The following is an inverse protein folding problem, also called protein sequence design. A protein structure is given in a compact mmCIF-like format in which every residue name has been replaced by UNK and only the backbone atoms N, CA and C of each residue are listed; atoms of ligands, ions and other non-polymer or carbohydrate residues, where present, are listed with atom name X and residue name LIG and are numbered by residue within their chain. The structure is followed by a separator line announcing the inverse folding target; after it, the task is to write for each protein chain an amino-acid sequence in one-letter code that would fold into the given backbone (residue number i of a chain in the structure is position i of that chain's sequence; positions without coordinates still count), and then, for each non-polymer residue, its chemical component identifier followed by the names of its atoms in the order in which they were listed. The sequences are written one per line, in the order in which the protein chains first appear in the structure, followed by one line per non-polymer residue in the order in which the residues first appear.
data_IF_954528590451
#
_entry.id   IF_954528590451
#
_cell.length_a   1.000
_cell.length_b   1.000
_cell.length_c   1.000
_cell.angle_alpha   90.00
_cell.angle_beta   90.00
_cell.angle_gamma   90.00
#
_symmetry.space_group_name_H-M   'P 1'
#
loop_
_entity.id
_entity.type
_entity.pdbx_description
1 polymer ?
#
# COMPACT_ATOMS: atom_id res chain seq x y z
N UNK A 1 8.95 -9.87 8.45
CA UNK A 1 7.53 -9.56 8.01
C UNK A 1 7.58 -7.93 7.24
N UNK A 2 8.41 -7.51 8.04
CA UNK A 2 8.25 -5.49 7.68
C UNK A 2 9.19 -5.41 6.36
N UNK A 3 10.18 -6.31 5.99
CA UNK A 3 11.41 -6.26 5.29
C UNK A 3 11.06 -6.58 3.92
N UNK A 4 9.40 -7.79 3.70
CA UNK A 4 8.80 -8.79 2.65
C UNK A 4 7.82 -7.40 2.50
N UNK A 5 7.29 -6.79 2.66
CA UNK A 5 6.16 -5.31 2.71
C UNK A 5 6.88 -4.71 1.88
N UNK A 6 8.63 -4.11 2.22
CA UNK A 6 9.47 -2.86 1.83
C UNK A 6 9.60 -3.59 0.45
N UNK A 7 10.32 -4.81 0.49
CA UNK A 7 10.47 -5.21 -0.89
C UNK A 7 9.26 -5.75 -2.24
N UNK A 8 8.04 -5.98 -1.62
CA UNK A 8 7.29 -5.87 -2.57
C UNK A 8 6.65 -4.42 -3.11
N UNK A 9 6.40 -3.38 -2.37
CA UNK A 9 6.80 -2.21 -2.56
C UNK A 9 7.80 -1.64 -3.41
N UNK A 10 8.80 -1.79 -3.41
CA UNK A 10 9.56 -1.25 -4.16
C UNK A 10 9.82 -1.85 -5.28
N UNK A 11 9.37 -2.97 -5.96
CA UNK A 11 9.17 -4.21 -6.82
C UNK A 11 7.89 -3.72 -8.03
N UNK A 12 6.75 -2.65 -7.00
CA UNK A 12 5.80 -2.34 -7.56
C UNK A 12 5.90 -0.78 -8.13
N UNK A 13 7.53 -0.57 -7.73
CA UNK A 13 7.48 1.04 -7.85
C UNK A 13 6.74 2.52 -7.04
N UNK A 14 6.44 1.75 -5.91
CA UNK A 14 6.30 2.45 -4.81
C UNK A 14 7.07 3.07 -3.71
N UNK A 15 7.20 4.14 -3.31
CA UNK A 15 7.74 4.80 -2.47
C UNK A 15 7.97 3.77 -0.81
N UNK A 16 8.46 3.15 -0.44
CA UNK A 16 8.03 2.03 0.87
C UNK A 16 7.92 2.93 2.03
N UNK A 17 8.20 4.14 2.39
CA UNK A 17 7.84 4.87 3.52
C UNK A 17 6.38 5.22 3.34
N UNK A 18 6.13 6.01 2.21
CA UNK A 18 4.84 6.53 1.72
C UNK A 18 3.96 5.49 1.80
N UNK A 19 4.13 4.39 1.20
CA UNK A 19 3.10 3.37 1.55
C UNK A 19 2.55 2.99 2.56
N UNK A 20 3.68 2.61 3.30
CA UNK A 20 3.80 2.16 5.02
C UNK A 20 2.89 3.04 5.46
N UNK A 21 3.38 4.36 5.59
CA UNK A 21 2.41 5.52 6.50
C UNK A 21 0.71 5.36 5.57
N UNK A 22 0.56 5.16 4.61
CA UNK A 22 -1.22 4.93 3.93
C UNK A 22 -1.26 3.26 4.26
N UNK A 23 -0.89 2.35 4.66
CA UNK A 23 -1.32 1.22 5.24
C UNK A 23 -1.21 1.03 6.63
N UNK A 24 -0.87 2.01 7.54
CA UNK A 24 -1.27 2.40 9.01
C UNK A 24 -2.18 3.08 9.02
N UNK A 25 -1.96 4.27 8.33
CA UNK A 25 -3.35 4.80 8.29
C UNK A 25 -4.83 4.70 7.63
N UNK A 26 -4.97 3.20 6.76
CA UNK A 26 -5.96 2.98 6.46
C UNK A 26 -6.28 1.74 6.74
N UNK A 27 -5.90 1.14 7.67
CA UNK A 27 -5.48 -0.02 8.04
C UNK A 27 -6.47 -0.43 8.95
N UNK A 28 -6.51 0.56 9.91
CA UNK A 28 -8.15 0.72 10.98
C UNK A 28 -9.21 1.26 10.90
N UNK A 29 -9.15 1.64 9.44
CA UNK A 29 -10.31 1.97 8.93
C UNK A 29 -11.23 1.01 7.87
N UNK A 30 -10.68 0.10 7.71
CA UNK A 30 -11.12 -0.76 6.81
C UNK A 30 -11.44 -1.78 7.33
N UNK A 31 -13.23 -2.37 6.37
CA UNK A 31 -13.20 -3.85 6.74
C UNK A 31 -12.65 -4.94 6.60
N UNK A 32 -12.06 -5.04 7.71
CA UNK A 32 -10.68 -6.46 6.84
C UNK A 32 -11.63 -7.60 6.01
N UNK A 33 -13.46 -7.59 6.84
CA UNK A 33 -14.19 -8.93 5.83
C UNK A 33 -14.31 -8.58 4.49
N UNK A 34 -14.39 -7.02 3.95
CA UNK A 34 -14.35 -7.05 2.43
C UNK A 34 -13.48 -7.02 1.62
N UNK A 35 -13.10 -8.16 0.67
CA UNK A 35 -12.29 -8.45 0.19
C UNK A 35 -11.71 -7.28 -0.47
N UNK A 36 -12.44 -6.47 -1.35
CA UNK A 36 -12.10 -5.14 -1.76
C UNK A 36 -11.45 -4.36 -1.27
N UNK A 37 -11.97 -3.72 -0.43
CA UNK A 37 -11.24 -2.70 0.73
C UNK A 37 -9.91 -3.33 0.97
N UNK A 38 -9.71 -4.71 1.48
CA UNK A 38 -8.20 -4.87 1.24
C UNK A 38 -7.26 -4.77 0.11
N UNK A 39 -7.63 -5.21 -1.28
CA UNK A 39 -7.44 -4.94 -2.73
C UNK A 39 -7.04 -3.57 -2.81
N UNK A 40 -7.60 -2.11 -2.43
CA UNK A 40 -7.72 -1.16 -2.83
C UNK A 40 -6.23 -0.85 -1.70
N UNK A 41 -5.67 -1.77 -0.79
CA UNK A 41 -4.52 -1.75 -0.03
C UNK A 41 -3.04 -1.80 -1.02
N UNK A 42 -3.30 -3.32 -1.71
CA UNK A 42 -2.34 -3.92 -2.29
C UNK A 42 -1.28 -2.81 -3.15
N UNK A 43 -0.19 -3.34 -2.64
CA UNK A 43 1.16 -2.49 -3.98
C UNK A 43 0.49 -1.76 -5.33
N UNK A 44 -0.17 -3.32 -5.92
CA UNK A 44 -0.60 -2.77 -7.46
C UNK A 44 -1.72 -1.75 -7.77
N UNK A 45 -2.37 -1.54 -6.89
CA UNK A 45 -3.59 -1.01 -6.91
C UNK A 45 -3.70 -0.02 -7.23
N UNK A 46 -4.68 0.49 -8.36
CA UNK A 46 -5.09 1.73 -8.71
C UNK A 46 -5.58 2.50 -7.90
N UNK A 47 -6.28 2.32 -6.85
CA UNK A 47 -6.31 3.52 -6.18
C UNK A 47 -5.58 3.97 -5.18
N UNK A 48 -4.50 3.66 -5.22
CA UNK A 48 -3.25 3.84 -4.12
C UNK A 48 -2.67 5.60 -4.60
N UNK A 49 -2.53 6.75 -3.72
CA UNK A 49 -2.05 7.83 -3.88
C UNK A 49 -1.63 8.09 -4.68
N UNK A 50 -1.00 9.00 -5.53
CA UNK A 50 -0.06 9.10 -6.28
C UNK A 50 1.29 9.84 -5.31
N UNK A 51 1.76 10.58 -4.17
CA UNK A 51 2.64 10.17 -3.03
C UNK A 51 2.81 8.93 -2.89
N UNK A 52 2.47 7.55 -2.91
CA UNK A 52 3.19 6.28 -2.95
C UNK A 52 3.52 6.21 -3.75
N UNK A 53 3.29 6.36 -4.68
CA UNK A 53 3.93 5.98 -6.18
C UNK A 53 5.52 7.09 -6.21
N UNK A 54 6.31 5.94 -6.79
CA UNK A 54 7.52 6.40 -7.22
C UNK A 54 7.39 7.58 -8.52
N UNK A 55 7.04 8.75 -8.33
CA UNK A 55 7.24 9.68 -9.46
C UNK A 55 8.50 9.44 -10.26
N UNK A 56 8.30 9.70 -11.14
CA UNK A 56 9.43 9.63 -12.63
C UNK A 56 10.38 10.76 -12.48
#
# INVERSE_FOLDING_TARGET
MIYSIVETAKQNKLNPFAYLCYLFERMPNIDVKDPAAIDELLPFSPSLPNACRTGR
#
